data_IF_569786813718
#
_entry.id   IF_569786813718
#
_cell.length_a   1.000
_cell.length_b   1.000
_cell.length_c   1.000
_cell.angle_alpha   90.00
_cell.angle_beta   90.00
_cell.angle_gamma   90.00
#
_symmetry.space_group_name_H-M   'P 1'
#
loop_
_entity.id
_entity.type
_entity.pdbx_description
1 polymer ?
#
# COMPACT_ATOMS: atom_id res chain seq x y z
N UNK A 1 15.41 14.80 -19.97
CA UNK A 1 14.62 14.78 -18.93
C UNK A 1 14.90 14.09 -17.77
N UNK A 2 16.26 14.14 -17.23
CA UNK A 2 16.69 12.90 -15.94
C UNK A 2 15.86 13.69 -14.77
N UNK A 3 14.94 13.08 -14.25
CA UNK A 3 14.37 13.21 -12.69
C UNK A 3 15.92 13.39 -12.27
N UNK A 4 16.66 14.29 -11.32
CA UNK A 4 17.18 14.38 -10.38
C UNK A 4 16.60 13.72 -8.77
N UNK A 5 16.80 12.50 -8.81
CA UNK A 5 16.70 11.74 -7.49
C UNK A 5 17.90 12.74 -6.39
N UNK A 6 17.65 13.44 -5.71
CA UNK A 6 18.04 14.08 -4.08
C UNK A 6 17.97 12.98 -3.45
N UNK A 7 19.15 12.57 -2.78
CA UNK A 7 19.17 11.31 -1.62
C UNK A 7 18.97 12.37 -0.55
N UNK A 8 17.36 12.77 0.11
CA UNK A 8 17.63 12.98 1.35
C UNK A 8 17.89 12.19 2.51
N UNK A 9 18.46 12.78 3.14
CA UNK A 9 18.71 11.65 4.70
C UNK A 9 17.73 12.45 5.61
N UNK A 10 17.15 11.64 5.92
CA UNK A 10 16.26 11.77 6.98
C UNK A 10 15.69 10.87 7.13
N UNK A 11 15.73 10.46 8.67
CA UNK A 11 15.73 8.76 9.97
C UNK A 11 13.94 9.00 9.98
N UNK A 12 13.02 9.95 9.24
CA UNK A 12 11.34 9.43 9.08
C UNK A 12 10.52 9.82 7.79
N UNK A 13 11.71 9.01 6.95
CA UNK A 13 10.84 9.11 5.47
C UNK A 13 9.66 8.18 5.26
N UNK A 14 8.94 8.20 4.53
CA UNK A 14 7.49 7.68 4.80
C UNK A 14 7.78 5.96 4.25
N UNK A 15 8.88 6.17 3.61
CA UNK A 15 9.31 4.70 2.96
C UNK A 15 9.69 3.64 4.35
N UNK A 16 10.71 4.64 5.21
CA UNK A 16 10.61 3.46 6.78
C UNK A 16 9.48 3.40 7.63
N UNK A 17 8.32 4.75 7.38
CA UNK A 17 7.26 4.21 8.26
C UNK A 17 6.48 3.29 7.52
N UNK A 18 6.75 2.83 6.33
CA UNK A 18 6.19 1.83 5.90
C UNK A 18 6.54 0.37 6.11
N UNK A 19 8.07 0.94 6.24
CA UNK A 19 8.91 -0.84 6.03
C UNK A 19 9.03 -1.22 7.95
N UNK A 20 8.80 -0.43 8.54
CA UNK A 20 8.82 -0.98 9.98
C UNK A 20 7.42 -1.05 10.69
N UNK A 21 6.14 -0.87 10.10
CA UNK A 21 4.83 -1.47 10.22
C UNK A 21 4.89 -2.36 9.65
N UNK A 22 5.26 -3.14 8.17
CA UNK A 22 5.22 -4.00 7.82
C UNK A 22 6.48 -5.22 7.90
N UNK A 23 7.38 -5.10 8.32
CA UNK A 23 8.63 -5.88 8.46
C UNK A 23 9.00 -5.91 7.03
N UNK A 24 8.90 -5.42 5.58
CA UNK A 24 9.18 -5.95 4.25
C UNK A 24 10.22 -4.68 4.08
N UNK A 25 11.27 -5.25 2.98
CA UNK A 25 11.86 -4.28 2.63
C UNK A 25 11.59 -3.81 1.49
N UNK A 26 11.12 -2.57 0.94
CA UNK A 26 10.89 -2.14 -0.15
C UNK A 26 11.57 -2.08 -1.04
N UNK A 27 12.67 -1.26 -0.13
CA UNK A 27 13.96 -1.26 -1.95
C UNK A 27 13.99 -2.13 -1.96
N UNK A 28 14.20 -4.18 -2.20
CA UNK A 28 14.17 -5.00 -2.48
C UNK A 28 13.01 -5.33 -3.87
N UNK A 29 12.23 -4.20 -4.00
CA UNK A 29 11.17 -4.63 -4.94
C UNK A 29 11.62 -4.24 -6.41
N UNK A 30 12.12 -5.42 -7.78
CA UNK A 30 12.61 -5.32 -8.63
C UNK A 30 11.50 -4.82 -9.91
N UNK A 31 10.78 -4.17 -9.88
CA UNK A 31 9.60 -3.51 -10.31
C UNK A 31 9.20 -4.24 -11.44
N UNK A 32 9.29 -5.64 -11.04
CA UNK A 32 9.11 -6.54 -12.35
C UNK A 32 7.28 -6.64 -12.98
N UNK A 33 6.07 -5.88 -11.87
CA UNK A 33 4.99 -5.47 -12.17
C UNK A 33 4.16 -6.92 -12.04
N UNK A 34 4.91 -8.24 -11.26
CA UNK A 34 3.81 -9.30 -11.41
C UNK A 34 2.63 -8.95 -10.59
N UNK A 35 2.82 -8.29 -9.55
CA UNK A 35 1.79 -7.92 -8.32
C UNK A 35 0.67 -7.00 -9.33
N UNK A 36 0.84 -6.13 -10.20
CA UNK A 36 0.15 -5.48 -10.89
C UNK A 36 -0.68 -6.15 -12.14
N UNK A 37 0.09 -7.18 -12.86
CA UNK A 37 -0.45 -7.74 -14.23
C UNK A 37 -1.62 -8.78 -13.58
N UNK A 38 -1.51 -9.85 -12.42
CA UNK A 38 -2.37 -10.98 -11.90
C UNK A 38 -3.28 -10.43 -11.19
N UNK A 39 -3.09 -9.17 -10.50
CA UNK A 39 -4.63 -8.37 -10.18
C UNK A 39 -5.92 -8.03 -10.61
N UNK A 40 -7.06 -9.29 -10.47
CA UNK A 40 -8.30 -9.19 -11.01
C UNK A 40 -9.01 -7.87 -10.94
N UNK A 41 -8.23 -6.73 -9.75
CA UNK A 41 -8.76 -5.63 -9.97
C UNK A 41 -8.16 -4.44 -10.03
N UNK A 42 -6.94 -4.44 -11.05
CA UNK A 42 -5.63 -3.89 -11.51
C UNK A 42 -6.66 -2.48 -11.98
N UNK A 43 -7.43 -2.91 -12.95
CA UNK A 43 -8.58 -2.04 -14.38
C UNK A 43 -9.21 -1.07 -13.01
N UNK A 44 -9.39 -1.46 -11.47
CA UNK A 44 -10.28 -0.47 -10.96
C UNK A 44 -9.63 0.70 -9.91
N UNK A 45 -7.56 0.20 -9.86
CA UNK A 45 -6.96 0.87 -9.29
C UNK A 45 -6.77 2.25 -10.47
N UNK A 46 -6.41 3.00 -9.78
CA UNK A 46 -6.00 4.18 -9.74
C UNK A 46 -4.33 4.26 -10.09
N UNK A 47 -4.09 3.42 -9.23
CA UNK A 47 -2.06 2.78 -8.90
C UNK A 47 -2.22 1.55 -9.17
N UNK A 48 -1.63 0.49 -9.91
CA UNK A 48 -1.18 -0.75 -9.61
C UNK A 48 -0.55 -1.03 -8.17
N UNK A 49 -0.59 -2.23 -7.97
CA UNK A 49 0.38 -2.41 -6.39
C UNK A 49 1.66 -2.12 -6.92
N UNK A 50 2.05 -2.08 -7.75
CA UNK A 50 3.67 -1.75 -8.44
C UNK A 50 3.94 -0.27 -8.49
N UNK A 51 3.33 0.95 -8.87
CA UNK A 51 3.00 2.10 -8.73
C UNK A 51 3.37 2.22 -7.25
N UNK A 52 2.43 1.97 -6.50
CA UNK A 52 2.14 2.04 -4.94
C UNK A 52 3.52 2.12 -4.69
N UNK A 53 4.50 0.84 -4.74
CA UNK A 53 5.33 0.62 -4.34
C UNK A 53 6.60 1.45 -4.48
N UNK A 54 6.60 1.77 -5.63
CA UNK A 54 7.56 3.02 -6.31
C UNK A 54 7.65 4.38 -5.63
N UNK A 55 5.98 4.42 -5.25
CA UNK A 55 5.83 5.90 -5.02
C UNK A 55 5.73 5.70 -3.44
N UNK A 56 5.79 4.86 -2.68
CA UNK A 56 6.55 4.92 -1.21
C UNK A 56 7.67 4.97 -1.19
N UNK A 57 8.88 4.29 -1.99
CA UNK A 57 10.09 4.48 -2.47
C UNK A 57 10.75 5.79 -2.53
N UNK A 58 9.65 6.85 -3.19
CA UNK A 58 9.58 7.99 -3.79
C UNK A 58 9.29 8.99 -2.33
N UNK A 59 8.65 8.42 -1.52
CA UNK A 59 8.35 9.13 -0.29
C UNK A 59 7.08 10.21 -0.68
N UNK A 60 6.06 9.92 -1.69
CA UNK A 60 4.92 10.47 -2.20
C UNK A 60 3.73 9.80 -1.02
N UNK A 61 3.90 10.37 0.27
CA UNK A 61 3.04 9.90 0.99
C UNK A 61 1.26 10.27 0.47
N UNK A 62 1.37 11.16 0.54
CA UNK A 62 0.10 12.26 0.03
C UNK A 62 -0.57 11.49 -0.84
N UNK A 63 -0.27 11.04 -1.96
CA UNK A 63 -0.72 10.34 -3.08
C UNK A 63 -0.78 8.87 -3.06
N UNK A 64 -0.12 8.06 -2.14
CA UNK A 64 -0.40 7.07 -2.10
C UNK A 64 -1.48 6.71 -0.69
N UNK A 65 -1.68 7.36 0.29
CA UNK A 65 -2.94 7.48 0.95
C UNK A 65 -3.89 8.13 0.84
N UNK A 66 -3.96 8.67 -0.07
CA UNK A 66 -5.49 9.15 -1.02
C UNK A 66 -5.60 8.19 -1.96
N UNK A 67 -4.72 7.10 -2.42
CA UNK A 67 -5.18 6.20 -3.35
C UNK A 67 -6.68 5.33 -3.23
N UNK A 68 -7.65 5.24 -4.23
CA UNK A 68 -8.39 4.50 -4.28
C UNK A 68 -7.75 3.11 -4.22
N UNK A 69 -6.93 2.33 -5.05
CA UNK A 69 -6.36 1.26 -4.51
C UNK A 69 -6.26 0.65 -3.34
N UNK A 70 -5.87 1.28 -2.21
CA UNK A 70 -5.50 0.81 -0.60
C UNK A 70 -7.08 0.69 -0.15
N UNK A 71 -8.17 1.73 -0.82
CA UNK A 71 -9.54 0.38 -0.35
C UNK A 71 -10.38 -0.34 -0.98
N UNK A 72 -10.11 -0.67 -2.24
CA UNK A 72 -10.44 -1.16 -3.31
C UNK A 72 -9.90 -2.93 -3.57
N UNK A 73 -8.68 -2.57 -2.82
CA UNK A 73 -7.50 -3.90 -2.39
C UNK A 73 -8.08 -5.08 -1.49
N UNK A 74 -8.49 -6.12 -2.08
CA UNK A 74 -9.34 -7.21 -1.28
C UNK A 74 -8.40 -8.00 -0.14
N UNK A 75 -7.08 -8.12 -0.25
CA UNK A 75 -5.90 -7.98 0.19
C UNK A 75 -5.74 -10.04 0.21
N UNK A 76 -6.08 -10.39 -0.71
CA UNK A 76 -6.34 -11.74 -1.30
C UNK A 76 -4.70 -12.79 -1.70
N UNK A 77 -3.55 -11.86 -0.99
CA UNK A 77 -2.42 -12.88 -0.81
C UNK A 77 -1.36 -13.08 -2.08
N UNK A 78 -2.39 -12.68 -3.20
CA UNK A 78 -1.84 -13.33 -4.53
C UNK A 78 -0.72 -12.51 -5.03
N UNK A 79 -0.41 -11.76 -4.88
CA UNK A 79 0.54 -10.85 -5.10
C UNK A 79 1.71 -10.74 -4.30
N UNK A 80 1.81 -11.11 -3.20
CA UNK A 80 2.54 -11.62 -2.19
C UNK A 80 3.17 -13.27 -2.47
N UNK A 81 2.19 -13.82 -3.19
CA UNK A 81 3.30 -15.40 -2.96
C UNK A 81 3.79 -15.36 -4.01
N UNK A 82 3.34 -14.70 -5.01
CA UNK A 82 4.00 -14.60 -6.36
C UNK A 82 5.50 -13.65 -6.57
N UNK A 83 5.39 -12.88 -5.35
CA UNK A 83 6.99 -11.87 -5.91
C UNK A 83 8.28 -12.43 -5.19
N UNK A 84 8.86 -12.48 -6.64
CA UNK A 84 10.26 -13.20 -6.32
C UNK A 84 10.98 -12.10 -5.55
N UNK A 85 11.04 -11.07 -4.88
CA UNK A 85 11.63 -10.17 -4.14
C UNK A 85 11.07 -10.40 -2.65
N UNK A 86 10.02 -11.23 -2.17
CA UNK A 86 9.80 -11.49 -1.27
C UNK A 86 9.07 -10.48 -0.58
N UNK A 87 8.12 -9.40 -1.50
CA UNK A 87 7.79 -8.03 -0.53
C UNK A 87 6.47 -8.68 -0.13
N UNK A 88 5.71 -8.36 1.16
CA UNK A 88 4.34 -8.29 1.87
C UNK A 88 3.56 -7.29 1.41
N UNK A 89 3.48 -7.56 0.12
CA UNK A 89 2.34 -6.39 -0.95
C UNK A 89 1.03 -6.80 0.00
N UNK A 90 0.72 -7.79 0.49
CA UNK A 90 -1.02 -7.63 1.31
C UNK A 90 -0.46 -7.01 2.74
N UNK A 91 0.30 -6.97 3.18
CA UNK A 91 0.88 -6.11 4.41
C UNK A 91 0.78 -4.74 4.42
N UNK A 92 1.41 -4.00 2.86
CA UNK A 92 1.64 -3.26 2.21
C UNK A 92 0.34 -2.57 2.53
N UNK A 93 -0.58 -2.99 1.66
CA UNK A 93 -1.80 -2.41 1.37
C UNK A 93 -2.54 -2.36 2.69
N UNK A 94 -2.61 -3.32 3.89
CA UNK A 94 -3.53 -3.29 5.04
C UNK A 94 -2.86 -1.51 5.63
N UNK A 95 -1.57 -1.60 5.79
CA UNK A 95 -0.76 -1.03 6.75
C UNK A 95 -1.30 0.41 5.72
N UNK A 96 -0.79 0.70 4.54
CA UNK A 96 -1.71 1.92 3.63
C UNK A 96 -2.72 2.64 4.26
N UNK A 97 -3.77 1.43 3.94
CA UNK A 97 -5.07 1.76 4.44
C UNK A 97 -5.28 2.06 5.86
N UNK A 98 -4.59 1.35 7.21
CA UNK A 98 -4.70 2.15 8.54
C UNK A 98 -3.87 3.12 8.85
N UNK A 99 -2.88 3.94 7.88
CA UNK A 99 -2.18 4.97 8.14
C UNK A 99 -3.43 5.94 7.49
N UNK A 100 -4.29 5.63 6.11
CA UNK A 100 -5.24 6.63 5.87
C UNK A 100 -5.95 6.88 7.01
N UNK A 101 -6.45 6.26 7.99
CA UNK A 101 -7.64 5.90 8.98
C UNK A 101 -6.91 6.78 10.00
N UNK A 102 -5.89 6.76 10.13
CA UNK A 102 -5.05 7.29 11.39
C UNK A 102 -4.83 9.29 11.16
N UNK A 103 -4.86 9.17 9.75
CA UNK A 103 -4.64 10.53 9.36
C UNK A 103 -6.10 10.99 8.98
N UNK A 104 -6.95 10.75 9.00
CA UNK A 104 -8.90 11.04 8.91
C UNK A 104 -9.11 11.02 7.13
N UNK A 105 -8.04 10.33 6.54
CA UNK A 105 -8.48 9.98 4.92
C UNK A 105 -9.60 9.05 4.88
N UNK A 106 -10.90 9.17 4.47
CA UNK A 106 -11.77 8.54 4.26
C UNK A 106 -12.09 7.82 2.55
N UNK A 107 -12.10 6.65 3.00
CA UNK A 107 -12.53 6.45 1.52
C UNK A 107 -13.68 6.99 -0.32
N UNK A 108 -12.48 7.06 -1.19
CA UNK A 108 -12.84 7.87 -2.29
C UNK A 108 -13.50 7.31 -3.90
N UNK A 109 -13.90 6.03 -2.67
CA UNK A 109 -14.86 5.21 -3.23
C UNK A 109 -15.90 4.67 -3.46
N UNK A 110 -16.80 4.08 -3.86
CA UNK A 110 -17.85 3.12 -3.35
C UNK A 110 -17.45 1.68 -3.25
N UNK A 111 -16.87 1.33 -4.42
CA UNK A 111 -15.92 -0.08 -4.22
C UNK A 111 -14.67 -0.85 -2.83
N UNK A 112 -15.30 -0.32 -1.93
CA UNK A 112 -15.10 -0.66 -1.23
C UNK A 112 -14.53 -1.84 -0.46
N UNK A 113 -13.48 -2.48 -0.37
CA UNK A 113 -13.34 -3.65 -0.06
C UNK A 113 -14.06 -4.34 1.53
N UNK A 114 -15.27 -4.97 1.42
CA UNK A 114 -16.22 -5.71 2.14
C UNK A 114 -15.61 -6.49 3.40
N UNK A 115 -14.57 -6.83 3.66
CA UNK A 115 -13.87 -7.79 4.41
C UNK A 115 -13.28 -6.72 5.34
N UNK A 116 -13.06 -5.81 4.72
CA UNK A 116 -12.73 -4.33 5.70
C UNK A 116 -13.77 -3.77 6.31
N UNK A 117 -14.92 -3.53 5.90
CA UNK A 117 -16.40 -2.85 6.21
C UNK A 117 -17.26 -3.67 7.50
N UNK A 118 -17.09 -4.91 7.02
CA UNK A 118 -17.09 -6.15 8.36
C UNK A 118 -16.35 -6.02 9.85
N UNK A 119 -15.17 -5.43 9.38
CA UNK A 119 -14.29 -4.94 10.83
C UNK A 119 -14.82 -3.97 11.51
N UNK A 120 -15.19 -3.22 11.00
CA UNK A 120 -15.79 -1.31 11.29
C UNK A 120 -16.87 -1.44 12.59
N UNK A 121 -17.26 -2.48 12.88
CA UNK A 121 -18.70 -2.84 13.69
C UNK A 121 -17.77 -3.16 15.50
N UNK A 122 -17.31 -3.41 14.85
CA UNK A 122 -16.52 -4.26 16.82
C UNK A 122 -16.02 -3.55 17.96
N UNK A 123 -16.69 -2.71 18.79
CA UNK A 123 -15.94 -2.02 19.87
C UNK A 123 -15.23 -2.56 20.44
N UNK A 124 -13.97 -2.34 20.33
CA UNK A 124 -13.18 -3.09 21.16
C UNK A 124 -13.29 -2.82 22.89
N UNK A 125 -14.09 -4.58 23.17
CA UNK A 125 -14.53 -5.11 24.81
C UNK A 125 -12.73 -5.46 25.03
N UNK A 126 -12.20 -3.98 25.59
CA UNK A 126 -10.82 -4.21 26.65
C UNK A 126 -11.98 -5.08 27.68
N UNK A 127 -11.01 -6.08 28.24
CA UNK A 127 -11.20 -7.10 29.16
C UNK A 127 -9.93 -7.17 30.17
#
# INVERSE_FOLDING_TARGET
MLYKIDPTPANDSFLRKVESRTNSNLTKCLQCYKCGGMCQKSAKFDYTPRQLLEQIIDGLEDTVLNSRAIWICETCDECQVNCPAAISVNQIMKTLREMAREKGIKPNTSEINRRFVKKAHCPKKEG
#
